data_IF_375390422483
#
_entry.id   IF_375390422483
#
_cell.length_a   1.000
_cell.length_b   1.000
_cell.length_c   1.000
_cell.angle_alpha   90.00
_cell.angle_beta   90.00
_cell.angle_gamma   90.00
#
_symmetry.space_group_name_H-M   'P 1'
#
loop_
_entity.id
_entity.type
_entity.pdbx_description
1 polymer ?
#
# COMPACT_ATOMS: atom_id res chain seq x y z
N UNK A 1 -3.69 -42.35 -36.71
CA UNK A 1 -2.98 -42.27 -37.99
C UNK A 1 -3.71 -44.18 -38.37
N UNK A 2 -4.05 -43.52 -39.51
CA UNK A 2 -4.29 -43.92 -40.88
C UNK A 2 -5.36 -43.50 -41.86
N UNK A 3 -4.60 -42.82 -43.02
CA UNK A 3 -5.07 -42.12 -44.12
C UNK A 3 -5.93 -43.43 -45.22
N UNK A 4 -6.50 -43.16 -46.69
CA UNK A 4 -7.12 -43.93 -47.05
C UNK A 4 -8.23 -43.01 -48.02
N UNK A 5 -7.66 -42.28 -48.96
CA UNK A 5 -8.58 -41.62 -49.94
C UNK A 5 -8.65 -42.84 -51.12
N UNK A 6 -10.13 -42.46 -52.18
CA UNK A 6 -10.04 -43.19 -52.91
C UNK A 6 -11.06 -43.04 -53.76
N UNK A 7 -10.71 -42.01 -55.05
CA UNK A 7 -11.63 -41.26 -56.28
C UNK A 7 -11.77 -42.19 -57.34
N UNK A 8 -12.50 -42.71 -57.84
CA UNK A 8 -12.85 -43.12 -59.43
C UNK A 8 -13.81 -43.68 -59.79
N UNK A 9 -15.17 -43.22 -60.43
CA UNK A 9 -15.96 -43.92 -61.52
C UNK A 9 -16.44 -42.53 -62.15
N UNK A 10 -16.39 -42.77 -63.38
CA UNK A 10 -17.06 -41.52 -64.43
C UNK A 10 -18.16 -42.22 -64.95
N UNK A 11 -19.53 -41.49 -65.09
CA UNK A 11 -19.81 -41.53 -65.99
C UNK A 11 -21.13 -42.56 -66.50
N UNK A 12 -22.47 -42.16 -66.77
CA UNK A 12 -22.86 -42.79 -68.15
C UNK A 12 -24.54 -41.47 -68.04
N UNK A 13 -24.71 -41.08 -69.15
CA UNK A 13 -25.48 -39.99 -69.86
C UNK A 13 -26.84 -40.60 -69.65
N UNK A 14 -27.63 -39.27 -69.93
CA UNK A 14 -29.02 -39.13 -70.74
C UNK A 14 -30.31 -40.48 -70.21
N UNK A 15 -31.54 -39.82 -70.00
CA UNK A 15 -32.26 -39.37 -71.42
C UNK A 15 -33.83 -38.46 -70.17
N UNK A 16 -33.90 -37.12 -70.67
CA UNK A 16 -34.89 -37.06 -72.04
C UNK A 16 -36.25 -37.50 -71.59
N UNK A 17 -37.09 -36.34 -71.21
CA UNK A 17 -38.28 -36.51 -71.98
C UNK A 17 -39.37 -36.25 -70.47
N UNK A 18 -39.93 -34.94 -70.32
CA UNK A 18 -41.02 -34.55 -70.51
C UNK A 18 -41.55 -33.28 -70.55
N UNK A 19 -41.31 -32.50 -72.07
CA UNK A 19 -42.68 -31.97 -72.79
C UNK A 19 -43.28 -31.18 -71.99
N UNK A 20 -42.95 -29.59 -72.27
CA UNK A 20 -44.17 -29.10 -72.57
C UNK A 20 -45.18 -28.50 -72.15
N UNK A 21 -45.92 -27.48 -71.52
CA UNK A 21 -46.98 -26.08 -71.25
C UNK A 21 -46.06 -25.17 -71.99
N UNK A 22 -47.13 -24.80 -73.38
CA UNK A 22 -46.84 -23.75 -73.88
C UNK A 22 -46.79 -22.72 -74.03
N UNK A 23 -46.41 -21.33 -73.40
CA UNK A 23 -46.59 -20.13 -74.08
C UNK A 23 -47.94 -19.28 -74.25
N UNK A 24 -48.18 -18.43 -73.18
CA UNK A 24 -48.42 -16.67 -73.76
C UNK A 24 -48.01 -15.71 -72.79
N UNK A 25 -47.24 -14.50 -73.37
CA UNK A 25 -47.43 -13.91 -72.57
C UNK A 25 -48.47 -12.36 -72.96
N UNK A 26 -48.45 -11.82 -71.77
CA UNK A 26 -49.91 -10.60 -72.34
C UNK A 26 -48.85 -9.20 -71.72
N UNK A 27 -48.55 -8.22 -72.03
CA UNK A 27 -48.28 -6.61 -71.72
C UNK A 27 -48.27 -6.33 -69.92
N UNK A 28 -47.01 -6.30 -70.16
CA UNK A 28 -46.91 -5.40 -68.76
C UNK A 28 -45.37 -5.00 -68.26
N UNK A 29 -44.11 -5.60 -69.19
CA UNK A 29 -43.17 -5.41 -68.60
C UNK A 29 -42.26 -3.81 -68.75
N UNK A 30 -42.72 -2.82 -68.39
CA UNK A 30 -41.99 -1.49 -69.04
C UNK A 30 -42.20 -0.42 -68.27
N UNK A 31 -42.74 -0.52 -67.13
CA UNK A 31 -42.53 0.01 -65.74
C UNK A 31 -42.25 0.30 -64.59
N UNK A 32 -41.05 -1.23 -64.54
CA UNK A 32 -40.87 -1.48 -63.10
C UNK A 32 -39.12 -0.94 -63.14
N UNK A 33 -38.80 -0.45 -64.29
CA UNK A 33 -37.16 -0.52 -64.54
C UNK A 33 -36.39 0.80 -63.86
N UNK A 34 -37.36 1.57 -63.96
CA UNK A 34 -36.99 3.27 -63.52
C UNK A 34 -36.99 3.21 -61.88
N UNK A 35 -37.78 2.93 -61.17
CA UNK A 35 -38.08 2.76 -59.68
C UNK A 35 -36.77 2.27 -58.98
N UNK A 36 -35.83 1.80 -59.45
CA UNK A 36 -34.36 0.76 -58.90
C UNK A 36 -33.11 1.39 -59.31
N UNK A 37 -33.37 2.56 -59.85
CA UNK A 37 -31.81 3.38 -60.01
C UNK A 37 -31.96 4.82 -59.13
N UNK A 38 -33.25 4.72 -57.75
CA UNK A 38 -32.97 5.93 -56.65
C UNK A 38 -32.59 5.26 -55.76
N UNK A 39 -32.17 4.32 -55.32
CA UNK A 39 -31.68 3.34 -54.23
C UNK A 39 -30.25 3.36 -53.74
N UNK A 40 -29.48 4.02 -54.41
CA UNK A 40 -27.88 4.44 -53.74
C UNK A 40 -27.59 6.04 -53.37
N UNK A 41 -27.68 6.78 -53.44
CA UNK A 41 -27.97 8.02 -53.05
C UNK A 41 -27.36 7.92 -50.98
N UNK A 42 -25.97 7.55 -51.19
CA UNK A 42 -25.31 7.24 -49.63
C UNK A 42 -25.94 8.31 -48.68
N UNK A 43 -25.97 8.09 -47.65
CA UNK A 43 -26.02 9.37 -46.73
C UNK A 43 -24.98 9.02 -45.96
N UNK A 44 -24.27 10.33 -46.19
CA UNK A 44 -23.35 10.87 -45.26
C UNK A 44 -23.46 11.75 -44.22
N UNK A 45 -23.18 11.09 -43.00
CA UNK A 45 -23.50 12.24 -41.78
C UNK A 45 -22.52 13.24 -41.54
N UNK A 46 -22.93 14.26 -41.35
CA UNK A 46 -22.85 15.71 -40.99
C UNK A 46 -22.33 14.88 -39.53
N UNK A 47 -20.76 14.86 -39.17
CA UNK A 47 -19.68 14.85 -38.31
C UNK A 47 -20.11 16.00 -37.79
N UNK A 48 -20.76 16.36 -36.41
CA UNK A 48 -20.51 17.73 -35.91
C UNK A 48 -19.69 17.10 -34.62
N UNK A 49 -18.81 18.09 -34.71
CA UNK A 49 -17.87 17.66 -33.32
C UNK A 49 -18.27 18.53 -32.12
N UNK A 50 -18.81 17.28 -31.38
CA UNK A 50 -18.83 17.43 -29.99
C UNK A 50 -17.99 18.53 -29.25
N UNK A 51 -18.57 19.54 -28.28
CA UNK A 51 -17.59 20.86 -28.32
C UNK A 51 -17.28 20.73 -26.76
N UNK A 52 -17.21 19.21 -26.15
CA UNK A 52 -16.84 19.27 -25.07
C UNK A 52 -15.94 18.09 -24.74
N UNK A 53 -14.89 18.08 -25.24
CA UNK A 53 -13.68 16.99 -24.70
C UNK A 53 -12.98 16.86 -23.39
N UNK A 54 -13.84 17.42 -23.03
CA UNK A 54 -13.85 17.51 -21.10
C UNK A 54 -14.86 17.04 -19.90
N UNK A 55 -14.93 16.03 -20.75
CA UNK A 55 -15.94 15.22 -19.36
C UNK A 55 -15.16 14.82 -18.27
N UNK A 56 -14.01 13.77 -18.96
CA UNK A 56 -13.06 12.98 -17.90
C UNK A 56 -12.79 13.82 -16.72
N UNK A 57 -12.11 14.95 -16.85
CA UNK A 57 -11.45 16.07 -15.62
C UNK A 57 -13.30 16.07 -14.62
N UNK A 58 -14.63 16.27 -15.44
CA UNK A 58 -15.29 16.48 -14.23
C UNK A 58 -15.69 15.70 -13.81
N UNK A 59 -15.68 14.18 -14.24
CA UNK A 59 -15.57 13.37 -13.47
C UNK A 59 -14.84 13.09 -12.25
N UNK A 60 -13.68 13.11 -12.57
CA UNK A 60 -12.47 13.11 -11.37
C UNK A 60 -12.93 13.79 -9.99
N UNK A 61 -13.09 15.39 -10.48
CA UNK A 61 -13.44 16.21 -9.56
C UNK A 61 -14.44 16.42 -8.67
N UNK A 62 -15.81 14.96 -9.30
CA UNK A 62 -16.98 14.95 -8.62
C UNK A 62 -18.05 16.08 -8.69
N UNK A 63 -18.81 15.75 -7.88
CA UNK A 63 -19.95 17.34 -7.75
C UNK A 63 -18.99 18.18 -7.11
N UNK A 64 -19.42 19.49 -7.22
CA UNK A 64 -18.79 20.59 -6.89
C UNK A 64 -19.55 20.96 -6.07
N UNK A 65 -18.46 20.80 -4.43
CA UNK A 65 -19.43 21.09 -3.43
C UNK A 65 -19.00 22.50 -2.84
N UNK A 66 -20.11 23.55 -3.28
CA UNK A 66 -20.30 24.82 -2.82
C UNK A 66 -19.96 25.28 -1.68
N UNK A 67 -20.33 24.20 -0.71
CA UNK A 67 -20.47 24.59 0.54
C UNK A 67 -20.07 24.02 1.83
N UNK A 68 -18.60 24.10 1.62
CA UNK A 68 -17.40 23.02 2.52
C UNK A 68 -18.30 23.71 3.92
N UNK A 69 -18.94 22.95 5.04
CA UNK A 69 -19.84 23.26 6.35
C UNK A 69 -18.17 23.75 7.47
N UNK A 70 -18.92 24.81 8.46
CA UNK A 70 -17.64 25.00 8.72
C UNK A 70 -17.16 23.74 9.94
N UNK A 71 -15.67 24.43 9.86
CA UNK A 71 -15.22 23.11 10.56
C UNK A 71 -15.63 23.95 12.26
N UNK A 72 -15.94 23.32 13.24
CA UNK A 72 -16.03 23.94 14.55
C UNK A 72 -14.86 23.67 14.85
N UNK A 73 -14.41 24.60 15.86
CA UNK A 73 -12.95 24.39 16.08
C UNK A 73 -13.13 23.86 18.14
N UNK A 74 -14.30 23.37 18.22
CA UNK A 74 -14.50 22.83 19.65
C UNK A 74 -13.85 21.06 19.63
N UNK A 75 -13.20 20.74 20.86
CA UNK A 75 -12.93 19.68 20.65
C UNK A 75 -13.87 18.57 21.31
N UNK A 76 -14.87 18.28 20.82
CA UNK A 76 -16.21 17.18 20.86
C UNK A 76 -15.79 15.86 20.95
N UNK A 77 -14.35 15.53 21.33
CA UNK A 77 -14.14 14.03 21.17
C UNK A 77 -13.64 13.61 22.09
N UNK A 78 -13.80 13.94 23.44
CA UNK A 78 -13.48 13.10 24.95
C UNK A 78 -12.01 14.24 25.81
N UNK A 79 -11.73 13.45 26.88
CA UNK A 79 -10.16 14.21 27.34
C UNK A 79 -8.93 13.99 27.28
N UNK A 80 -8.97 12.55 25.97
CA UNK A 80 -7.36 12.27 26.01
C UNK A 80 -6.95 13.56 24.82
N UNK A 81 -5.65 13.63 24.74
CA UNK A 81 -5.27 14.53 23.97
C UNK A 81 -5.18 14.28 22.62
N UNK A 82 -6.47 15.01 21.62
CA UNK A 82 -6.18 14.67 19.95
C UNK A 82 -4.91 15.41 19.34
N UNK A 83 -3.91 14.51 18.89
CA UNK A 83 -3.26 15.36 17.85
C UNK A 83 -3.42 15.41 16.33
N UNK A 84 -3.42 16.22 16.19
CA UNK A 84 -3.87 16.43 14.69
C UNK A 84 -4.33 15.25 13.67
N UNK A 85 -2.64 14.49 13.97
CA UNK A 85 -2.97 13.57 12.61
C UNK A 85 -3.03 12.05 13.10
N UNK A 86 -4.07 11.85 14.06
CA UNK A 86 -4.81 10.46 14.88
C UNK A 86 -3.47 9.56 14.68
N UNK A 87 -2.44 9.88 14.93
CA UNK A 87 -0.90 8.84 15.44
C UNK A 87 -0.78 8.60 16.68
N UNK A 88 -1.33 7.10 16.86
CA UNK A 88 -0.95 6.64 18.34
C UNK A 88 0.51 7.33 19.05
N UNK A 89 0.73 7.98 19.99
CA UNK A 89 2.08 7.90 20.62
C UNK A 89 3.18 6.55 20.23
N UNK A 90 4.20 6.48 20.15
CA UNK A 90 4.53 4.97 20.18
C UNK A 90 5.01 5.09 21.56
N UNK A 91 4.51 3.93 21.57
CA UNK A 91 4.98 2.81 22.79
C UNK A 91 6.22 2.30 23.08
N UNK A 92 6.60 2.86 24.08
CA UNK A 92 8.52 2.57 23.82
C UNK A 92 8.47 0.08 23.63
N UNK A 93 9.52 0.28 23.11
CA UNK A 93 9.60 -1.03 22.62
C UNK A 93 9.57 -1.97 23.28
N UNK A 94 9.18 -2.91 24.06
CA UNK A 94 8.89 -3.35 25.31
C UNK A 94 10.72 -4.46 24.84
N UNK A 95 11.43 -4.13 26.18
CA UNK A 95 12.51 -5.41 26.15
C UNK A 95 12.73 -5.35 27.45
N UNK A 96 12.52 -7.24 27.51
CA UNK A 96 12.82 -7.95 28.72
C UNK A 96 14.13 -7.90 29.22
N UNK A 97 14.00 -7.73 30.56
CA UNK A 97 15.30 -7.43 31.45
C UNK A 97 15.15 -8.87 32.05
N UNK A 98 16.30 -9.08 31.63
CA UNK A 98 16.92 -10.79 32.46
C UNK A 98 17.53 -10.31 33.89
N UNK A 99 16.72 -11.11 34.55
CA UNK A 99 17.15 -10.51 36.38
C UNK A 99 18.16 -11.83 36.85
N UNK A 100 18.89 -12.44 35.69
CA UNK A 100 20.04 -13.28 36.46
C UNK A 100 21.04 -12.91 35.24
N UNK A 101 21.40 -11.83 34.84
CA UNK A 101 22.31 -11.60 34.36
C UNK A 101 23.26 -11.16 35.11
N UNK A 102 24.77 -11.71 34.98
CA UNK A 102 25.91 -12.03 35.85
C UNK A 102 26.29 -10.75 36.76
N UNK A 103 26.18 -9.69 35.93
CA UNK A 103 26.19 -8.92 36.92
C UNK A 103 25.56 -8.21 38.00
N UNK A 104 24.33 -8.76 37.57
CA UNK A 104 23.00 -8.48 39.04
C UNK A 104 23.27 -9.64 39.62
N UNK A 105 23.58 -10.77 39.60
CA UNK A 105 23.72 -12.56 40.44
C UNK A 105 25.05 -11.51 41.08
N UNK A 106 25.74 -11.42 40.69
CA UNK A 106 26.96 -11.28 41.49
C UNK A 106 27.49 -9.94 42.97
N UNK A 107 26.44 -9.01 42.40
CA UNK A 107 25.93 -7.59 42.92
C UNK A 107 26.06 -8.15 44.42
N UNK A 108 27.01 -7.47 45.30
CA UNK A 108 27.15 -7.67 47.02
C UNK A 108 27.77 -8.88 47.06
N UNK A 109 28.42 -9.80 46.90
CA UNK A 109 29.41 -10.55 46.83
C UNK A 109 30.20 -10.62 47.72
N UNK A 110 31.03 -9.39 47.45
CA UNK A 110 32.23 -8.71 48.52
C UNK A 110 32.32 -7.85 49.09
N UNK A 111 30.94 -7.42 49.13
CA UNK A 111 30.65 -6.12 50.68
C UNK A 111 31.31 -6.30 51.95
N UNK A 112 31.22 -7.27 52.59
CA UNK A 112 31.73 -7.86 53.89
C UNK A 112 33.06 -8.46 53.82
N UNK A 113 33.81 -7.70 53.15
CA UNK A 113 35.05 -8.54 53.02
C UNK A 113 36.39 -8.30 54.52
N UNK A 114 35.88 -7.04 54.93
CA UNK A 114 36.94 -6.88 56.06
C UNK A 114 35.87 -7.78 57.26
N UNK A 115 35.05 -7.93 57.35
CA UNK A 115 34.98 -8.97 58.71
C UNK A 115 34.59 -10.12 58.73
N UNK A 116 34.66 -10.60 57.59
CA UNK A 116 34.51 -11.89 56.78
C UNK A 116 35.74 -12.68 56.42
N UNK A 117 36.90 -11.29 56.21
CA UNK A 117 37.95 -11.60 55.30
C UNK A 117 39.41 -11.96 56.50
N UNK A 118 40.37 -11.64 56.06
CA UNK A 118 41.47 -11.49 56.65
C UNK A 118 41.27 -10.17 57.18
N UNK A 119 40.92 -9.29 57.10
CA UNK A 119 40.56 -7.89 57.67
C UNK A 119 41.80 -6.88 57.39
N UNK A 120 42.81 -7.22 56.15
CA UNK A 120 43.21 -6.37 55.83
C UNK A 120 43.18 -5.41 54.86
N UNK A 121 41.71 -5.19 54.04
CA UNK A 121 41.03 -4.61 52.87
C UNK A 121 39.71 -4.37 53.31
N UNK A 122 39.49 -2.92 53.33
CA UNK A 122 38.36 -2.33 53.89
C UNK A 122 37.27 -1.92 52.63
N UNK A 123 36.14 -2.10 52.12
CA UNK A 123 34.79 -2.49 51.33
C UNK A 123 35.09 -1.01 50.26
N UNK A 124 35.48 0.32 50.92
CA UNK A 124 35.86 1.88 50.25
C UNK A 124 37.05 1.25 49.49
N UNK A 125 38.28 0.58 49.44
CA UNK A 125 39.13 0.42 48.18
C UNK A 125 38.46 -0.49 47.12
N UNK A 126 37.74 -1.60 47.55
CA UNK A 126 37.18 -2.53 45.95
C UNK A 126 36.59 -1.65 45.30
N UNK A 127 35.49 -0.44 45.53
CA UNK A 127 34.99 0.09 44.16
C UNK A 127 36.03 0.75 43.48
N UNK A 128 36.86 -0.28 42.69
CA UNK A 128 37.36 -0.01 41.04
C UNK A 128 36.35 0.63 40.38
N UNK A 129 35.58 0.97 40.14
CA UNK A 129 34.25 1.75 39.23
C UNK A 129 34.51 3.58 39.67
N UNK A 130 34.78 3.57 40.92
CA UNK A 130 34.18 4.97 41.50
C UNK A 130 35.66 5.50 41.36
N UNK A 131 36.13 6.94 40.68
CA UNK A 131 37.23 7.26 40.85
C UNK A 131 37.51 7.65 42.27
N UNK A 132 38.80 7.76 42.44
CA UNK A 132 40.02 7.59 43.66
C UNK A 132 39.52 8.82 45.01
N UNK A 133 38.91 9.97 44.27
CA UNK A 133 38.81 10.96 45.10
C UNK A 133 36.95 10.94 45.85
N UNK A 134 36.51 10.14 45.02
CA UNK A 134 35.23 10.21 45.75
C UNK A 134 34.86 8.40 46.25
N UNK A 135 35.61 7.89 45.86
CA UNK A 135 35.55 6.37 47.06
C UNK A 135 35.29 6.67 48.63
N UNK A 136 34.55 6.00 49.39
CA UNK A 136 34.12 6.72 50.66
C UNK A 136 33.96 8.27 51.15
N UNK A 137 33.60 8.80 50.03
CA UNK A 137 33.25 10.25 50.46
C UNK A 137 32.08 10.49 50.72
N UNK A 138 31.14 11.10 51.67
CA UNK A 138 30.40 11.63 51.96
C UNK A 138 29.78 12.92 52.10
N UNK A 139 29.50 13.75 51.25
CA UNK A 139 29.50 15.37 51.55
C UNK A 139 28.86 16.18 50.79
N UNK A 140 28.83 17.91 50.64
CA UNK A 140 27.87 18.34 49.75
C UNK A 140 29.09 18.22 48.57
N UNK A 141 28.24 19.07 47.63
CA UNK A 141 28.64 19.28 46.15
C UNK A 141 30.07 20.25 46.43
N UNK A 142 29.93 20.83 47.37
CA UNK A 142 31.37 22.31 47.43
C UNK A 142 32.30 21.64 47.51
N UNK A 143 32.59 20.83 48.94
CA UNK A 143 33.49 20.42 49.45
C UNK A 143 33.54 18.73 48.82
N UNK A 144 32.34 18.12 47.87
CA UNK A 144 33.23 17.37 46.54
C UNK A 144 34.43 17.90 45.65
N UNK A 145 33.80 19.04 45.18
CA UNK A 145 34.96 20.18 44.30
C UNK A 145 36.30 20.53 44.73
N UNK A 146 36.33 20.79 45.77
CA UNK A 146 36.86 21.11 46.99
C UNK A 146 37.97 19.93 46.84
N UNK A 147 37.70 18.70 46.75
CA UNK A 147 38.31 17.62 47.20
C UNK A 147 38.82 16.96 45.56
N UNK A 148 38.03 17.31 44.82
CA UNK A 148 38.36 16.73 43.17
C UNK A 148 39.37 18.10 42.96
N UNK A 149 39.44 18.91 43.34
CA UNK A 149 40.03 20.10 42.80
C UNK A 149 42.10 20.01 43.70
N UNK A 150 41.38 19.29 44.48
CA UNK A 150 43.08 19.22 45.75
C UNK A 150 43.60 17.30 45.33
N UNK A 151 42.86 16.67 44.67
CA UNK A 151 43.83 15.52 44.52
C UNK A 151 44.00 15.20 42.60
N UNK A 152 43.52 16.13 41.99
CA UNK A 152 43.47 16.17 40.54
C UNK A 152 44.26 17.27 39.92
N UNK A 153 44.48 18.46 40.50
CA UNK A 153 45.24 18.98 40.00
C UNK A 153 46.56 19.17 41.16
#
# INVERSE_FOLDING_TARGET
>A
MKQGSGVMAAAVKSLLGALSRVATPSYGAAVTAAAAARMSQGWAPLVTSVRHRYHWQKMEKGPLLRNYGEKEPLHNKGLLPHMEHHKRLPIPLFRPKNNWAEKRALFGQNDYIDILGPGNLHPTKTAYSVPAWLRGFKGNEYQMLLRKKKIQH
#
